data_IF_617731039389
#
_entry.id   IF_617731039389
#
_cell.length_a   1.000
_cell.length_b   1.000
_cell.length_c   1.000
_cell.angle_alpha   90.00
_cell.angle_beta   90.00
_cell.angle_gamma   90.00
#
_symmetry.space_group_name_H-M   'P 1'
#
loop_
_entity.id
_entity.type
_entity.pdbx_description
1 polymer ?
#
# COMPACT_ATOMS: atom_id res chain seq x y z
N UNK A 1 17.19 -0.60 19.98
CA UNK A 1 17.68 -1.47 19.01
C UNK A 1 17.22 -1.08 17.48
N UNK A 2 18.12 -0.55 16.67
CA UNK A 2 18.00 -0.31 15.65
C UNK A 2 17.79 -1.66 14.49
N UNK A 3 17.40 -2.31 14.29
CA UNK A 3 16.90 -3.39 13.30
C UNK A 3 17.87 -3.40 12.58
N UNK A 4 19.22 -4.49 12.46
CA UNK A 4 20.09 -4.50 11.23
C UNK A 4 19.60 -4.82 9.90
N UNK A 5 20.25 -4.09 8.99
CA UNK A 5 19.31 -4.34 7.72
C UNK A 5 19.79 -5.07 7.19
N UNK A 6 19.43 -6.04 6.37
CA UNK A 6 19.63 -7.66 5.65
C UNK A 6 19.82 -6.96 4.06
N UNK A 7 21.39 -7.69 3.61
CA UNK A 7 21.67 -7.50 2.15
C UNK A 7 21.24 -8.39 1.41
N UNK A 8 20.22 -8.61 0.25
CA UNK A 8 20.58 -9.99 -0.67
C UNK A 8 20.87 -9.62 -1.99
N UNK A 9 21.35 -10.32 -2.79
CA UNK A 9 21.60 -10.09 -3.93
C UNK A 9 20.47 -10.93 -4.97
N UNK A 10 19.86 -11.55 -4.52
CA UNK A 10 18.73 -11.82 -5.62
C UNK A 10 17.47 -12.33 -4.93
N UNK A 11 16.69 -12.98 -6.17
CA UNK A 11 15.03 -12.84 -5.48
C UNK A 11 15.19 -14.21 -4.75
N UNK A 12 16.03 -15.23 -5.17
CA UNK A 12 16.16 -16.67 -3.93
C UNK A 12 16.69 -16.49 -3.00
N UNK A 13 17.53 -15.66 -2.71
CA UNK A 13 18.28 -15.12 -1.30
C UNK A 13 16.95 -14.86 -0.51
N UNK A 14 16.54 -14.08 -0.71
CA UNK A 14 15.29 -13.90 0.07
C UNK A 14 14.28 -14.71 0.01
N UNK A 15 13.74 -15.44 -0.74
CA UNK A 15 13.11 -16.31 -0.49
C UNK A 15 13.20 -17.28 0.10
N UNK A 16 14.67 -17.46 0.28
CA UNK A 16 15.59 -18.48 1.32
C UNK A 16 15.25 -18.02 3.13
N UNK A 17 15.34 -16.92 3.16
CA UNK A 17 15.39 -15.96 4.00
C UNK A 17 13.63 -16.10 4.63
N UNK A 18 13.16 -15.66 3.80
CA UNK A 18 11.40 -15.95 4.07
C UNK A 18 11.71 -17.16 4.77
N UNK A 19 11.44 -18.38 3.84
CA UNK A 19 11.04 -19.30 4.79
C UNK A 19 11.60 -20.30 5.67
N UNK A 20 13.09 -19.61 6.08
CA UNK A 20 13.45 -19.66 7.23
C UNK A 20 12.70 -19.10 8.32
N UNK A 21 12.89 -17.75 8.11
CA UNK A 21 12.37 -16.98 9.38
C UNK A 21 11.22 -16.16 9.50
N UNK A 22 10.25 -16.43 8.28
CA UNK A 22 9.07 -15.57 7.88
C UNK A 22 7.63 -16.03 8.87
N UNK A 23 7.99 -17.21 9.70
CA UNK A 23 6.73 -17.54 10.75
C UNK A 23 7.46 -17.23 12.11
N UNK A 24 8.35 -16.98 12.48
CA UNK A 24 8.92 -16.12 14.12
C UNK A 24 9.63 -14.56 13.65
N UNK A 25 9.40 -14.05 12.85
CA UNK A 25 10.24 -12.50 12.52
C UNK A 25 9.02 -11.66 12.71
N UNK A 26 9.56 -10.49 13.24
CA UNK A 26 8.33 -9.44 13.10
C UNK A 26 8.28 -8.82 11.67
N UNK A 27 9.07 -8.64 11.27
CA UNK A 27 9.75 -7.73 9.97
C UNK A 27 11.21 -7.81 9.89
N UNK A 28 11.36 -7.19 8.77
CA UNK A 28 13.17 -7.07 8.37
C UNK A 28 13.12 -6.32 7.32
N UNK A 29 14.25 -4.85 8.11
CA UNK A 29 14.89 -4.16 6.82
C UNK A 29 14.97 -4.64 5.60
N UNK A 30 15.15 -4.54 4.33
CA UNK A 30 15.69 -5.00 3.32
C UNK A 30 17.00 -3.44 2.63
N UNK A 31 18.07 -3.77 2.66
CA UNK A 31 19.04 -2.47 1.77
C UNK A 31 18.97 -2.64 0.52
N UNK A 32 18.01 -1.81 -0.58
CA UNK A 32 17.96 -2.09 -1.79
C UNK A 32 19.00 -1.15 -2.75
N UNK A 33 19.68 -1.44 -3.33
CA UNK A 33 20.11 -0.42 -4.55
C UNK A 33 19.65 0.16 -4.90
N UNK A 34 19.53 1.74 -5.02
CA UNK A 34 19.39 2.47 -5.91
C UNK A 34 19.47 2.16 -7.49
N UNK A 35 18.80 2.56 -8.70
CA UNK A 35 19.00 2.63 -9.57
C UNK A 35 20.32 3.25 -10.32
N UNK A 36 20.96 2.73 -11.17
CA UNK A 36 22.33 2.91 -11.53
C UNK A 36 23.83 2.75 -10.46
N UNK A 37 23.84 2.31 -9.36
CA UNK A 37 24.41 1.56 -8.45
C UNK A 37 25.25 0.26 -9.16
N UNK A 38 26.51 0.25 -8.92
CA UNK A 38 27.20 -1.05 -9.42
C UNK A 38 26.59 -2.28 -8.58
N UNK A 39 26.54 -2.23 -7.02
CA UNK A 39 26.20 -3.04 -6.46
C UNK A 39 24.92 -3.63 -6.86
N UNK A 40 25.16 -5.06 -7.03
CA UNK A 40 23.32 -5.71 -7.04
C UNK A 40 22.21 -5.80 -5.99
N UNK A 41 21.47 -5.46 -5.51
CA UNK A 41 20.65 -6.00 -4.81
C UNK A 41 19.75 -6.89 -5.40
N UNK A 42 18.57 -7.88 -4.73
CA UNK A 42 17.26 -8.25 -4.85
C UNK A 42 16.65 -6.85 -5.36
N UNK A 43 15.79 -6.85 -6.61
CA UNK A 43 15.01 -5.38 -6.78
C UNK A 43 13.93 -5.21 -5.68
N UNK A 44 13.20 -4.37 -5.60
CA UNK A 44 11.92 -3.79 -5.00
C UNK A 44 11.07 -4.84 -5.31
N UNK A 45 10.58 -5.07 -6.46
CA UNK A 45 9.48 -5.84 -7.15
C UNK A 45 9.98 -7.29 -6.58
N UNK A 46 10.96 -7.78 -7.23
CA UNK A 46 11.27 -8.87 -6.77
C UNK A 46 11.06 -9.53 -5.55
N UNK A 47 11.87 -8.19 -4.30
CA UNK A 47 11.13 -8.33 -2.94
C UNK A 47 10.03 -8.47 -2.30
N UNK A 48 9.20 -7.81 -2.96
CA UNK A 48 7.70 -7.38 -2.80
C UNK A 48 6.81 -8.52 -3.53
N UNK A 49 7.62 -8.94 -4.61
CA UNK A 49 6.69 -10.42 -4.94
C UNK A 49 6.60 -11.93 -4.10
N UNK A 50 8.29 -11.61 -3.44
CA UNK A 50 8.31 -12.72 -2.69
C UNK A 50 8.03 -12.66 -1.45
N UNK A 51 7.37 -11.01 -1.04
CA UNK A 51 6.97 -10.91 0.18
C UNK A 51 5.42 -11.13 0.29
N UNK A 52 4.65 -11.14 -1.03
CA UNK A 52 3.52 -11.68 -1.15
C UNK A 52 3.37 -12.97 -1.38
N UNK A 53 4.16 -13.32 -1.81
CA UNK A 53 3.95 -14.94 -1.83
C UNK A 53 4.52 -16.20 -0.64
N UNK A 54 4.74 -15.22 0.29
CA UNK A 54 5.17 -15.82 1.35
C UNK A 54 4.38 -15.12 2.92
N UNK A 55 3.18 -14.04 2.29
CA UNK A 55 2.30 -13.60 3.18
C UNK A 55 2.46 -12.32 3.99
N UNK A 56 3.55 -12.07 3.67
CA UNK A 56 4.12 -10.62 3.77
C UNK A 56 3.91 -8.92 3.29
N UNK A 57 4.75 -8.08 3.27
CA UNK A 57 3.86 -6.79 2.47
C UNK A 57 5.05 -5.47 3.42
N UNK A 58 4.92 -5.07 2.38
CA UNK A 58 5.98 -4.06 2.52
C UNK A 58 5.27 -3.30 3.21
N UNK A 59 6.34 -2.03 3.80
CA UNK A 59 5.74 -0.96 5.14
C UNK A 59 6.73 0.16 4.68
N UNK A 60 7.49 0.34 5.64
CA UNK A 60 8.41 1.88 5.94
C UNK A 60 9.25 1.76 5.18
N UNK A 61 9.75 2.89 4.53
CA UNK A 61 10.70 3.12 3.37
C UNK A 61 11.64 4.39 4.35
N UNK A 62 12.80 4.28 4.17
CA UNK A 62 13.88 4.69 4.57
C UNK A 62 15.11 5.11 3.86
N UNK A 63 15.50 6.64 3.59
CA UNK A 63 17.05 6.70 2.99
C UNK A 63 18.51 6.29 3.91
N UNK A 64 18.96 5.50 3.13
CA UNK A 64 20.41 5.16 3.77
C UNK A 64 21.51 6.00 3.49
N UNK A 65 21.90 6.11 2.03
CA UNK A 65 23.18 6.42 1.43
C UNK A 65 22.83 6.88 0.01
N UNK A 66 23.61 7.73 -0.76
CA UNK A 66 23.75 8.06 -2.17
C UNK A 66 23.56 6.76 -2.99
N UNK A 67 23.39 5.65 -2.40
CA UNK A 67 23.70 4.10 -3.15
C UNK A 67 22.48 3.10 -2.83
N UNK A 68 22.03 4.11 -1.78
CA UNK A 68 21.58 2.41 -1.04
C UNK A 68 19.80 3.08 -0.09
N UNK A 69 18.75 2.38 -0.33
CA UNK A 69 18.00 2.62 0.52
C UNK A 69 16.95 1.31 1.31
N UNK A 70 16.34 1.71 2.11
CA UNK A 70 15.78 0.78 3.12
C UNK A 70 14.45 0.51 2.85
N UNK A 71 13.75 -0.76 2.79
CA UNK A 71 12.08 -0.90 2.55
C UNK A 71 12.54 -1.89 3.87
N UNK A 72 11.14 -1.44 4.67
CA UNK A 72 10.45 -3.00 5.82
C UNK A 72 9.67 -3.53 5.14
N UNK A 73 9.91 -4.93 5.37
CA UNK A 73 8.70 -5.64 5.33
C UNK A 73 8.19 -6.40 5.98
N UNK A 74 7.05 -6.66 6.58
CA UNK A 74 6.37 -7.63 7.68
C UNK A 74 5.55 -8.51 7.19
N UNK A 75 5.00 -9.46 8.17
CA UNK A 75 3.88 -10.30 7.93
C UNK A 75 2.47 -9.74 7.96
N UNK A 76 1.91 -9.79 7.06
CA UNK A 76 0.55 -9.38 7.13
C UNK A 76 -0.22 -9.71 8.37
N UNK A 77 -0.97 -8.21 8.92
CA UNK A 77 -1.62 -8.70 9.53
C UNK A 77 -3.07 -8.71 9.61
N UNK A 78 -3.85 -9.12 10.51
CA UNK A 78 -5.28 -9.17 10.13
C UNK A 78 -6.16 -8.04 9.68
N UNK A 79 -5.76 -6.58 9.77
CA UNK A 79 -5.58 -5.37 9.78
C UNK A 79 -5.25 -5.15 8.60
N UNK A 80 -4.30 -6.15 7.70
CA UNK A 80 -3.65 -5.47 6.68
C UNK A 80 -4.26 -5.75 5.52
N UNK A 81 -4.93 -3.97 4.94
CA UNK A 81 -5.87 -3.81 3.72
C UNK A 81 -4.83 -4.34 2.09
N UNK A 82 -5.62 -4.55 1.45
CA UNK A 82 -4.92 -4.75 0.06
C UNK A 82 -5.40 -3.86 -0.58
N UNK A 83 -4.07 -3.17 -1.85
CA UNK A 83 -4.48 -2.75 -2.91
C UNK A 83 -4.68 -3.78 -4.26
N UNK A 84 -5.18 -3.05 -5.26
CA UNK A 84 -5.61 -3.60 -6.43
C UNK A 84 -4.33 -3.93 -7.24
N UNK A 85 -3.64 -3.14 -6.56
CA UNK A 85 -1.89 -3.76 -7.24
C UNK A 85 -1.66 -5.18 -6.61
N UNK A 86 -1.28 -4.95 -5.40
CA UNK A 86 -1.03 -6.16 -5.02
C UNK A 86 -1.91 -7.45 -5.18
N UNK A 87 -3.26 -7.33 -5.21
CA UNK A 87 -4.00 -8.01 -5.48
C UNK A 87 -3.55 -8.67 -6.77
N UNK A 88 -3.95 -8.33 -7.99
CA UNK A 88 -3.64 -7.84 -9.45
C UNK A 88 -1.95 -8.91 -9.37
N UNK A 89 -0.91 -8.41 -8.64
CA UNK A 89 0.45 -9.24 -8.86
C UNK A 89 0.12 -10.47 -7.88
N UNK A 90 -0.51 -10.51 -7.00
CA UNK A 90 -1.29 -11.87 -6.50
C UNK A 90 -1.43 -13.11 -6.74
N UNK A 91 -2.33 -12.39 -7.52
CA UNK A 91 -3.41 -13.41 -8.79
C UNK A 91 -2.59 -14.04 -10.11
N UNK A 92 -1.58 -12.56 -10.29
CA UNK A 92 -0.59 -13.05 -11.22
C UNK A 92 0.43 -14.31 -10.56
N UNK A 93 0.99 -14.62 -9.46
CA UNK A 93 2.01 -14.97 -8.93
C UNK A 93 0.98 -16.08 -8.25
N UNK A 94 -0.12 -16.64 -8.46
CA UNK A 94 -0.83 -17.57 -7.76
C UNK A 94 -0.86 -18.11 -9.12
N UNK A 95 -1.61 -17.71 -10.23
CA UNK A 95 -1.41 -18.49 -11.92
C UNK A 95 -0.36 -19.24 -11.88
N UNK A 96 1.47 -18.30 -12.17
CA UNK A 96 2.41 -18.75 -12.30
C UNK A 96 2.92 -19.84 -11.07
N UNK A 97 2.41 -20.04 -10.10
CA UNK A 97 2.16 -21.50 -9.52
C UNK A 97 3.50 -21.10 -8.30
N UNK A 98 3.58 -19.69 -8.34
CA UNK A 98 4.54 -18.93 -7.19
C UNK A 98 4.26 -18.96 -5.90
N UNK A 99 2.83 -19.04 -5.56
CA UNK A 99 2.35 -18.49 -4.07
C UNK A 99 2.70 -19.49 -2.92
N UNK A 100 3.33 -19.41 -2.27
CA UNK A 100 3.32 -20.52 -0.83
C UNK A 100 2.30 -20.50 -0.06
N UNK A 101 2.43 -21.44 0.66
CA UNK A 101 0.96 -21.86 1.94
C UNK A 101 0.50 -20.62 2.80
N UNK A 102 1.80 -19.97 3.04
CA UNK A 102 1.29 -18.86 4.23
C UNK A 102 0.62 -17.88 3.09
N UNK A 103 1.32 -17.54 2.44
CA UNK A 103 0.77 -16.23 1.17
C UNK A 103 -0.52 -16.66 0.59
N UNK A 104 -0.95 -18.19 0.30
CA UNK A 104 -2.47 -18.85 0.11
C UNK A 104 -3.65 -18.07 1.29
N UNK A 105 -2.78 -17.89 2.49
CA UNK A 105 -3.41 -18.37 3.96
C UNK A 105 -3.97 -17.19 4.30
N UNK A 106 -3.03 -16.21 3.86
CA UNK A 106 -3.44 -14.39 3.96
C UNK A 106 -4.36 -13.55 2.72
N UNK A 107 -4.10 -14.55 1.59
CA UNK A 107 -5.20 -13.99 0.56
C UNK A 107 -6.72 -14.69 0.85
N UNK A 108 -6.69 -15.68 1.64
CA UNK A 108 -8.06 -16.78 2.60
C UNK A 108 -8.56 -15.96 3.26
N UNK A 109 -7.99 -15.75 3.89
CA UNK A 109 -8.49 -14.74 5.01
C UNK A 109 -9.11 -13.04 4.51
N UNK A 110 -8.33 -12.78 3.74
CA UNK A 110 -8.91 -11.59 3.21
C UNK A 110 -9.97 -11.88 2.21
N UNK A 111 -10.24 -12.92 1.64
CA UNK A 111 -11.33 -12.95 1.01
C UNK A 111 -12.48 -13.23 1.56
N UNK A 112 -12.25 -13.88 2.81
CA UNK A 112 -13.00 -14.39 3.91
C UNK A 112 -13.51 -13.07 4.66
N UNK A 113 -13.10 -12.02 5.11
CA UNK A 113 -13.59 -10.38 5.38
C UNK A 113 -13.70 -9.39 4.90
N UNK A 114 -13.75 -9.79 3.26
CA UNK A 114 -14.28 -9.04 2.37
C UNK A 114 -13.12 -7.70 1.72
N UNK A 115 -11.77 -7.86 2.88
CA UNK A 115 -10.71 -7.13 2.21
C UNK A 115 -9.91 -7.11 1.12
N UNK A 116 -9.80 -8.37 0.29
CA UNK A 116 -9.84 -8.82 -0.94
C UNK A 116 -11.01 -8.09 -2.06
N UNK A 117 -12.26 -8.06 -1.91
CA UNK A 117 -13.11 -7.48 -2.55
C UNK A 117 -13.15 -5.88 -2.44
N UNK A 118 -12.43 -5.61 -1.38
CA UNK A 118 -12.51 -4.05 -0.86
C UNK A 118 -11.00 -3.19 -1.29
N UNK A 119 -10.25 -4.36 -2.44
CA UNK A 119 -8.89 -3.70 -2.46
C UNK A 119 -8.92 -2.81 -3.07
N UNK A 120 -8.17 -1.34 -2.56
CA UNK A 120 -8.47 -0.01 -3.22
C UNK A 120 -7.81 0.19 -4.40
N UNK A 121 -8.20 1.58 -5.03
CA UNK A 121 -7.38 1.51 -6.33
C UNK A 121 -6.13 2.58 -6.17
N UNK A 122 -5.02 2.77 -7.08
CA UNK A 122 -3.90 3.56 -7.01
C UNK A 122 -4.40 4.99 -7.07
N UNK A 123 -3.64 5.73 -6.55
CA UNK A 123 -3.78 7.32 -6.28
C UNK A 123 -3.60 7.53 -8.16
N UNK A 124 -3.03 6.94 -9.08
CA UNK A 124 -3.54 7.17 -10.37
C UNK A 124 -4.46 6.47 -11.47
N UNK A 125 -5.15 5.77 -10.41
CA UNK A 125 -6.96 5.33 -10.57
C UNK A 125 -7.74 5.60 -9.87
N UNK A 126 -7.23 6.45 -9.08
CA UNK A 126 -8.80 7.29 -7.89
C UNK A 126 -9.28 8.14 -8.83
N UNK A 127 -10.47 7.49 -8.75
CA UNK A 127 -12.19 8.37 -9.17
C UNK A 127 -12.68 9.08 -8.01
N UNK A 128 -13.62 9.89 -8.28
CA UNK A 128 -13.79 10.92 -7.53
C UNK A 128 -15.30 9.95 -7.31
N UNK A 129 -15.52 9.64 -5.92
CA UNK A 129 -17.15 8.35 -5.90
C UNK A 129 -18.21 9.75 -5.96
N UNK A 130 -19.21 9.22 -7.08
CA UNK A 130 -20.58 9.80 -6.93
C UNK A 130 -21.31 10.73 -5.88
N UNK A 131 -21.43 10.29 -4.52
CA UNK A 131 -21.80 10.94 -3.68
C UNK A 131 -20.53 11.87 -2.97
N UNK A 132 -19.31 12.18 -3.17
CA UNK A 132 -18.16 13.19 -3.20
C UNK A 132 -18.34 14.29 -4.47
N UNK A 133 -18.74 13.77 -5.26
CA UNK A 133 -18.92 14.35 -6.78
C UNK A 133 -20.45 15.50 -6.31
N UNK A 134 -21.53 14.85 -5.48
CA UNK A 134 -22.85 15.54 -5.67
C UNK A 134 -22.54 16.72 -4.48
N UNK A 135 -21.20 15.79 -3.47
CA UNK A 135 -21.40 17.01 -1.96
C UNK A 135 -20.28 18.34 -2.59
N UNK A 136 -19.74 18.19 -3.29
CA UNK A 136 -18.62 18.98 -4.34
C UNK A 136 -19.12 19.85 -5.33
N UNK A 137 -20.72 19.30 -5.82
CA UNK A 137 -21.17 20.18 -7.00
C UNK A 137 -22.65 21.20 -6.28
N UNK A 138 -22.43 20.87 -4.98
CA UNK A 138 -23.21 21.63 -3.96
C UNK A 138 -22.65 22.48 -3.25
N UNK A 139 -21.45 22.76 -3.06
CA UNK A 139 -20.39 23.64 -2.86
C UNK A 139 -19.24 23.90 -3.78
N UNK A 140 -19.69 24.90 -4.66
CA UNK A 140 -18.80 26.05 -5.86
C UNK A 140 -17.47 26.03 -4.72
N UNK A 141 -17.18 26.50 -3.92
CA UNK A 141 -16.23 27.12 -3.74
C UNK A 141 -15.02 25.78 -3.09
N UNK A 142 -15.45 24.86 -2.77
CA UNK A 142 -14.87 23.48 -1.87
C UNK A 142 -14.67 22.52 -3.53
N UNK A 143 -15.52 22.53 -4.64
CA UNK A 143 -15.33 22.34 -5.70
C UNK A 143 -14.34 22.95 -6.40
N UNK A 144 -14.08 24.52 -6.49
CA UNK A 144 -12.61 24.91 -6.91
C UNK A 144 -11.52 24.66 -6.50
N UNK A 145 -11.47 24.77 -4.71
CA UNK A 145 -10.28 23.81 -4.05
C UNK A 145 -9.95 22.60 -4.44
N UNK A 146 -10.76 22.11 -4.71
CA UNK A 146 -10.56 20.27 -4.70
C UNK A 146 -9.77 19.96 -6.01
N UNK A 147 -10.01 20.65 -7.37
CA UNK A 147 -9.57 20.92 -8.13
C UNK A 147 -8.24 21.68 -8.31
N UNK A 148 -8.15 22.41 -7.71
CA UNK A 148 -6.56 22.33 -7.11
C UNK A 148 -5.27 21.93 -6.55
N UNK A 149 -5.86 20.99 -6.00
CA UNK A 149 -5.11 19.76 -5.42
C UNK A 149 -4.07 19.42 -6.15
N UNK A 150 -2.99 19.15 -5.92
CA UNK A 150 -2.22 17.88 -5.51
C UNK A 150 -2.47 16.68 -6.01
N UNK A 151 -1.83 15.72 -6.39
CA UNK A 151 -2.29 14.24 -6.74
C UNK A 151 -2.08 13.40 -5.31
N UNK A 152 -1.43 14.41 -4.45
CA UNK A 152 -1.11 13.94 -2.95
C UNK A 152 -2.30 14.06 -1.69
N UNK A 153 -2.44 15.50 -2.42
CA UNK A 153 -3.62 15.74 -1.10
C UNK A 153 -5.00 15.20 -1.86
N UNK A 154 -5.77 15.29 -3.19
CA UNK A 154 -6.51 14.69 -3.94
C UNK A 154 -7.04 13.11 -3.69
N UNK A 155 -5.81 12.55 -3.90
CA UNK A 155 -5.81 11.01 -3.27
C UNK A 155 -5.92 10.62 -1.49
N UNK A 156 -5.70 11.90 -0.80
CA UNK A 156 -6.15 11.54 0.53
C UNK A 156 -7.23 11.44 1.02
N UNK A 157 -8.26 12.77 0.38
CA UNK A 157 -9.17 12.65 0.36
C UNK A 157 -9.93 11.44 -0.28
N UNK A 158 -9.80 11.16 -0.91
CA UNK A 158 -10.37 9.83 -2.34
C UNK A 158 -10.36 8.48 -1.44
N UNK A 159 -9.22 7.81 -1.19
CA UNK A 159 -8.68 6.85 -0.30
C UNK A 159 -9.64 7.06 0.92
N UNK A 160 -9.71 8.34 2.05
CA UNK A 160 -10.43 8.20 3.27
C UNK A 160 -11.68 8.17 2.98
N UNK A 161 -12.50 8.43 2.01
CA UNK A 161 -13.96 8.58 1.62
C UNK A 161 -14.52 7.17 0.92
N UNK A 162 -13.17 6.49 0.36
CA UNK A 162 -13.67 4.80 -0.34
C UNK A 162 -13.62 3.90 0.98
N UNK A 163 -12.59 4.35 1.95
CA UNK A 163 -12.40 2.99 3.20
C UNK A 163 -13.44 3.63 4.08
N UNK A 164 -14.29 4.11 4.19
CA UNK A 164 -14.79 4.67 4.71
C UNK A 164 -16.40 3.68 4.65
N UNK A 165 -16.40 2.10 5.11
CA UNK A 165 -17.41 1.38 5.06
C UNK A 165 -18.67 1.44 5.85
N UNK A 166 -19.13 1.96 6.54
CA UNK A 166 -20.35 2.63 7.39
C UNK A 166 -21.01 3.92 6.46
N UNK A 167 -22.57 3.55 5.94
CA UNK A 167 -22.87 4.88 5.73
C UNK A 167 -22.60 6.18 6.14
N UNK A 168 -23.12 5.81 7.60
CA UNK A 168 -23.31 6.98 8.60
C UNK A 168 -21.49 7.91 8.22
N UNK A 169 -20.50 6.89 8.51
CA UNK A 169 -19.14 7.41 8.92
C UNK A 169 -18.53 8.07 7.16
N UNK A 170 -19.37 7.30 6.27
CA UNK A 170 -18.59 7.85 4.82
C UNK A 170 -19.45 9.42 4.99
N UNK A 171 -20.66 9.37 4.69
CA UNK A 171 -21.66 10.79 4.85
C UNK A 171 -20.50 12.50 5.65
N UNK A 172 -20.49 11.40 6.94
CA UNK A 172 -19.49 12.53 7.79
C UNK A 172 -18.31 12.97 7.20
N UNK A 173 -17.29 11.92 6.87
CA UNK A 173 -16.23 12.00 6.14
C UNK A 173 -16.53 12.86 4.77
N UNK A 174 -17.29 13.01 4.20
CA UNK A 174 -17.86 14.00 2.78
C UNK A 174 -17.86 15.23 3.82
N UNK A 175 -18.87 15.23 4.24
CA UNK A 175 -18.93 16.69 5.09
C UNK A 175 -17.73 17.39 5.67
N UNK A 176 -17.03 16.72 6.38
CA UNK A 176 -15.53 16.76 6.86
C UNK A 176 -14.89 17.62 5.65
N UNK A 177 -14.37 16.81 4.44
CA UNK A 177 -13.67 17.26 3.97
C UNK A 177 -14.33 18.54 3.12
N UNK A 178 -15.97 18.63 2.64
CA UNK A 178 -16.13 19.76 2.32
C UNK A 178 -15.97 20.88 2.67
N UNK A 179 -15.80 20.31 4.22
CA UNK A 179 -15.63 21.65 5.21
C UNK A 179 -14.51 22.52 5.42
N UNK A 180 -13.20 21.43 5.33
CA UNK A 180 -11.97 21.35 5.21
C UNK A 180 -11.84 22.39 3.64
N UNK A 181 -11.83 21.74 2.94
CA UNK A 181 -11.75 22.65 1.34
C UNK A 181 -12.40 23.88 1.46
N UNK A 182 -13.66 24.14 1.87
CA UNK A 182 -13.81 25.56 1.81
C UNK A 182 -13.15 26.21 2.69
N UNK A 183 -12.06 25.62 3.57
CA UNK A 183 -11.45 26.74 4.63
C UNK A 183 -10.00 26.79 3.79
N UNK A 184 -9.76 26.25 2.54
CA UNK A 184 -8.67 26.09 1.46
C UNK A 184 -7.51 25.14 2.43
N UNK A 185 -7.73 24.34 3.21
CA UNK A 185 -7.44 23.35 4.12
C UNK A 185 -6.25 22.47 3.11
N UNK A 186 -5.87 21.49 3.72
CA UNK A 186 -4.48 20.18 2.72
C UNK A 186 -4.51 19.27 3.58
N UNK A 187 -4.35 18.20 3.68
CA UNK A 187 -3.35 17.62 4.45
C UNK A 187 -2.19 17.27 4.82
N UNK A 188 -1.59 17.74 3.38
CA UNK A 188 -0.16 17.78 3.77
C UNK A 188 -0.16 19.20 2.58
N UNK A 189 0.47 20.05 3.38
CA UNK A 189 1.06 21.14 3.42
C UNK A 189 2.06 21.59 2.17
#
# INVERSE_FOLDING_TARGET
MTECALTFTSQTEWESWLGQNGSTSTGAWLRLAKKGTEQRTVTYQQALESALCYGWIDGQKQAESEKFWLQRFTPRSAKSIWSKLNKDRAEALIAAGRMRPPGMCEIEKARKDGRWKAAYASASNSIVPDDLQVALDANPEAKKFFATLNSRNRYAILFRVQNAKKPETRARKIEEFVNMLNRGETFYP
#
